data_IF_606120562525
#
_entry.id   IF_606120562525
#
_cell.length_a   1.000
_cell.length_b   1.000
_cell.length_c   1.000
_cell.angle_alpha   90.00
_cell.angle_beta   90.00
_cell.angle_gamma   90.00
#
_symmetry.space_group_name_H-M   'P 1'
#
loop_
_entity.id
_entity.type
_entity.pdbx_description
1 polymer ?
#
# COMPACT_ATOMS: atom_id res chain seq x y z
N UNK A 1 62.80 -19.50 19.09
CA UNK A 1 61.69 -18.68 19.78
C UNK A 1 60.52 -18.13 17.83
N UNK A 2 61.23 -18.97 17.05
CA UNK A 2 60.35 -19.16 15.88
C UNK A 2 58.69 -20.08 15.34
N UNK A 3 58.42 -20.83 16.75
CA UNK A 3 57.11 -21.32 16.29
C UNK A 3 55.79 -20.69 16.77
N UNK A 4 55.84 -19.97 17.80
CA UNK A 4 54.78 -19.24 17.96
C UNK A 4 54.15 -18.11 17.43
N UNK A 5 55.09 -17.87 16.53
CA UNK A 5 54.69 -16.79 15.30
C UNK A 5 53.70 -17.39 14.04
N UNK A 6 53.63 -18.57 13.88
CA UNK A 6 52.81 -19.45 12.94
C UNK A 6 51.49 -19.83 13.16
N UNK A 7 51.31 -19.97 14.50
CA UNK A 7 50.05 -20.37 15.18
C UNK A 7 48.86 -19.12 14.79
N UNK A 8 49.34 -17.54 15.25
CA UNK A 8 48.87 -16.48 15.55
C UNK A 8 48.21 -16.13 14.17
N UNK A 9 49.27 -16.29 12.76
CA UNK A 9 48.72 -16.23 11.97
C UNK A 9 47.58 -16.85 11.33
N UNK A 10 47.77 -18.56 11.66
CA UNK A 10 46.92 -19.24 11.12
C UNK A 10 45.27 -18.97 11.84
N UNK A 11 45.75 -18.94 13.19
CA UNK A 11 43.77 -18.18 13.48
C UNK A 11 43.59 -16.90 13.03
N UNK A 12 44.28 -16.25 12.61
CA UNK A 12 43.89 -14.59 11.92
C UNK A 12 43.37 -15.20 10.24
N UNK A 13 44.24 -15.88 9.73
CA UNK A 13 43.63 -16.56 8.62
C UNK A 13 42.22 -17.33 8.48
N UNK A 14 42.07 -18.12 9.35
CA UNK A 14 40.59 -18.80 9.81
C UNK A 14 39.65 -18.08 10.29
N UNK A 15 39.88 -16.64 10.86
CA UNK A 15 38.87 -15.57 11.25
C UNK A 15 38.42 -14.83 10.08
N UNK A 16 39.25 -14.84 9.18
CA UNK A 16 39.02 -13.89 8.08
C UNK A 16 38.18 -15.01 7.00
N UNK A 17 38.76 -16.03 6.95
CA UNK A 17 37.92 -16.98 6.24
C UNK A 17 36.31 -17.44 6.91
N UNK A 18 35.97 -17.53 7.95
CA UNK A 18 35.00 -17.36 8.59
C UNK A 18 34.29 -16.08 8.47
N UNK A 19 34.85 -14.73 8.84
CA UNK A 19 34.12 -13.48 8.55
C UNK A 19 33.57 -13.34 6.87
N UNK A 20 34.40 -13.76 5.95
CA UNK A 20 33.86 -13.98 4.57
C UNK A 20 33.08 -14.75 4.57
N UNK A 21 32.88 -16.24 4.65
CA UNK A 21 31.47 -16.97 4.30
C UNK A 21 30.37 -16.74 5.12
N UNK A 22 30.21 -15.63 6.27
CA UNK A 22 29.48 -15.35 7.02
C UNK A 22 28.57 -14.04 5.74
N UNK A 23 29.54 -13.25 5.91
CA UNK A 23 28.93 -11.85 4.96
C UNK A 23 28.41 -12.78 3.75
N UNK A 24 29.19 -13.76 2.77
CA UNK A 24 28.57 -14.40 1.76
C UNK A 24 26.79 -15.21 2.25
N UNK A 25 27.34 -15.97 3.18
CA UNK A 25 26.12 -16.57 4.06
C UNK A 25 24.67 -15.51 4.15
N UNK A 26 24.53 -14.17 4.70
CA UNK A 26 23.87 -13.40 4.72
C UNK A 26 23.37 -12.59 3.47
N UNK A 27 24.51 -12.62 2.70
CA UNK A 27 23.95 -11.89 1.18
C UNK A 27 22.86 -13.19 0.34
N UNK A 28 23.27 -14.40 0.72
CA UNK A 28 22.71 -15.57 0.15
C UNK A 28 20.85 -15.31 0.75
N UNK A 29 21.09 -15.49 2.40
CA UNK A 29 20.09 -15.61 2.70
C UNK A 29 19.23 -13.79 2.71
N UNK A 30 19.90 -13.03 2.33
CA UNK A 30 18.78 -12.02 2.19
C UNK A 30 18.20 -11.97 0.51
N UNK A 31 18.85 -12.61 -0.22
CA UNK A 31 18.54 -12.62 -1.45
C UNK A 31 17.04 -14.25 -1.62
N UNK A 32 17.67 -14.65 -0.43
CA UNK A 32 16.70 -15.94 -0.68
C UNK A 32 15.48 -15.84 0.22
N UNK A 33 15.58 -14.45 1.03
CA UNK A 33 14.54 -13.93 1.57
C UNK A 33 13.52 -13.04 0.86
N UNK A 34 14.05 -12.67 -0.77
CA UNK A 34 13.44 -11.78 -1.49
C UNK A 34 13.18 -12.59 -2.50
N UNK A 35 12.85 -13.26 -2.62
CA UNK A 35 12.01 -14.56 -3.84
C UNK A 35 10.81 -14.48 -3.45
N UNK A 36 9.77 -13.90 -2.96
CA UNK A 36 8.57 -13.72 -2.38
C UNK A 36 7.99 -12.56 -3.50
N UNK A 37 7.92 -12.56 -4.67
CA UNK A 37 7.82 -12.41 -6.15
C UNK A 37 6.83 -10.98 -5.75
N UNK A 38 7.25 -10.18 -5.08
CA UNK A 38 6.06 -9.43 -4.88
C UNK A 38 5.99 -8.30 -6.39
N UNK A 39 4.93 -8.11 -6.82
CA UNK A 39 5.03 -8.21 -8.61
C UNK A 39 4.33 -6.56 -8.83
N UNK A 40 3.28 -6.64 -7.98
CA UNK A 40 1.96 -5.74 -8.57
C UNK A 40 2.49 -4.81 -7.88
N UNK A 41 3.16 -3.72 -8.88
CA UNK A 41 3.56 -2.00 -7.86
C UNK A 41 2.25 -1.21 -8.80
N UNK A 42 2.29 -0.12 -7.61
CA UNK A 42 1.61 1.18 -8.40
C UNK A 42 2.64 2.03 -9.24
N UNK A 43 2.07 2.63 -10.49
CA UNK A 43 3.42 2.89 -11.13
C UNK A 43 2.64 4.46 -11.45
N UNK A 44 3.38 5.41 -12.16
CA UNK A 44 2.26 6.60 -12.72
C UNK A 44 1.88 6.31 -13.93
N UNK A 45 1.27 6.86 -14.12
CA UNK A 45 0.33 8.20 -13.73
C UNK A 45 -1.01 7.88 -12.54
N UNK A 46 -0.23 8.76 -11.76
CA UNK A 46 -1.24 8.90 -10.18
C UNK A 46 -1.93 10.37 -10.69
N UNK A 47 -3.34 10.24 -10.91
CA UNK A 47 -3.97 11.18 -11.48
C UNK A 47 -5.36 12.01 -10.12
N UNK A 48 -5.64 13.06 -9.71
CA UNK A 48 -6.48 12.92 -8.97
C UNK A 48 -7.44 14.42 -9.59
N UNK A 49 -9.00 14.36 -8.74
CA UNK A 49 -9.47 15.51 -9.42
C UNK A 49 -10.87 15.38 -8.59
N UNK A 50 -11.49 16.50 -8.44
CA UNK A 50 -12.69 16.80 -7.41
C UNK A 50 -14.07 17.19 -8.13
N UNK A 51 -14.87 17.28 -7.66
CA UNK A 51 -16.10 18.01 -8.16
C UNK A 51 -15.76 19.80 -7.65
N UNK A 52 -15.02 19.97 -8.97
CA UNK A 52 -14.95 21.75 -9.52
C UNK A 52 -16.24 22.52 -8.30
N UNK A 53 -17.48 21.93 -7.90
CA UNK A 53 -18.59 22.95 -7.72
C UNK A 53 -17.98 23.27 -6.17
N UNK A 54 -17.33 22.36 -5.71
CA UNK A 54 -17.24 22.46 -4.02
C UNK A 54 -16.02 23.52 -3.87
N UNK A 55 -15.31 24.04 -4.60
CA UNK A 55 -13.76 24.87 -5.07
C UNK A 55 -13.59 25.12 -4.31
N UNK A 56 -13.83 25.59 -2.73
CA UNK A 56 -12.84 26.57 -1.70
C UNK A 56 -12.55 25.79 -0.42
N UNK A 57 -13.44 24.20 0.03
CA UNK A 57 -13.33 23.88 1.17
C UNK A 57 -12.33 22.63 1.50
N UNK A 58 -12.43 21.57 0.76
CA UNK A 58 -11.81 20.52 1.03
C UNK A 58 -10.32 20.37 -0.17
N UNK A 59 -9.06 19.51 0.23
CA UNK A 59 -8.16 19.86 -0.37
C UNK A 59 -7.54 17.97 -0.30
N UNK A 60 -7.64 17.23 -1.54
CA UNK A 60 -7.12 16.39 -1.64
C UNK A 60 -5.74 16.20 -1.75
N UNK A 61 -4.80 15.30 -1.16
CA UNK A 61 -3.60 15.13 -1.91
C UNK A 61 -3.79 13.28 -2.00
N UNK A 62 -2.74 13.02 -3.17
CA UNK A 62 -2.48 11.77 -3.36
C UNK A 62 -1.28 11.77 -3.55
N UNK A 63 -0.67 10.08 -2.81
CA UNK A 63 1.18 10.19 -3.52
C UNK A 63 1.22 8.50 -3.35
N UNK A 64 2.35 8.36 -4.04
CA UNK A 64 2.57 6.76 -3.92
C UNK A 64 3.85 6.71 -2.65
N UNK A 65 3.62 5.58 -2.07
CA UNK A 65 4.64 5.72 -0.84
C UNK A 65 5.34 4.09 -1.07
N UNK A 66 6.57 3.73 -0.28
CA UNK A 66 7.12 2.57 -0.20
C UNK A 66 7.21 1.89 -1.64
N UNK A 67 8.79 3.34 -1.70
CA UNK A 67 9.15 2.73 -3.32
C UNK A 67 9.67 1.15 -2.99
N UNK A 68 9.63 0.56 -4.16
CA UNK A 68 10.40 -0.98 -4.76
C UNK A 68 11.46 -0.38 -5.60
N UNK A 69 12.52 -1.33 -4.91
CA UNK A 69 13.84 -1.13 -5.54
C UNK A 69 14.16 -1.14 -6.95
N UNK A 70 12.94 -2.22 -7.49
CA UNK A 70 12.64 -2.57 -8.72
C UNK A 70 12.48 -1.32 -9.80
N UNK A 71 10.70 -1.00 -9.06
CA UNK A 71 10.07 -0.11 -10.24
C UNK A 71 8.84 0.31 -9.37
N UNK A 72 8.52 1.35 -8.94
CA UNK A 72 7.07 1.89 -8.87
C UNK A 72 7.08 1.38 -7.06
N UNK A 73 6.05 1.66 -6.63
CA UNK A 73 5.64 1.64 -5.35
C UNK A 73 4.23 0.40 -4.59
N UNK A 74 4.90 0.55 -3.48
CA UNK A 74 3.88 -0.68 -2.74
C UNK A 74 2.68 -0.14 -2.04
N UNK A 75 1.95 1.68 -2.00
CA UNK A 75 1.05 1.87 -1.45
C UNK A 75 0.39 3.27 -2.18
N UNK A 76 -0.58 3.24 -2.01
CA UNK A 76 -1.48 4.93 -2.57
C UNK A 76 -2.15 5.38 -1.05
N UNK A 77 -1.17 6.50 -1.15
CA UNK A 77 -2.12 7.25 0.26
C UNK A 77 -2.65 8.24 -0.52
N UNK A 78 -3.95 8.49 0.68
CA UNK A 78 -4.90 9.51 0.24
C UNK A 78 -5.02 10.41 1.10
N UNK A 79 -4.87 11.79 1.58
CA UNK A 79 -5.05 12.65 2.49
C UNK A 79 -5.61 14.20 2.03
N UNK A 80 -7.14 14.26 2.66
CA UNK A 80 -8.34 14.97 2.76
C UNK A 80 -7.93 15.99 3.97
N UNK A 81 -7.94 17.02 3.92
CA UNK A 81 -8.17 18.13 4.36
C UNK A 81 -9.92 19.04 4.53
N UNK A 82 -10.19 19.41 5.54
CA UNK A 82 -11.48 20.70 5.44
C UNK A 82 -12.65 19.91 4.29
N UNK A 83 -12.61 18.54 4.51
CA UNK A 83 -14.01 17.52 4.13
C UNK A 83 -15.29 17.81 4.75
N UNK A 84 -15.33 18.76 5.74
CA UNK A 84 -16.86 18.93 5.81
C UNK A 84 -17.81 20.41 4.89
N UNK A 85 -18.75 19.90 4.89
CA UNK A 85 -19.70 19.15 4.89
C UNK A 85 -20.08 18.17 3.85
N UNK A 86 -19.50 17.95 2.84
CA UNK A 86 -19.49 16.67 2.07
C UNK A 86 -18.26 17.02 0.67
N UNK A 87 -17.84 16.13 -0.07
CA UNK A 87 -16.81 16.58 -1.06
C UNK A 87 -16.68 15.38 -1.52
N UNK A 88 -16.55 15.24 -2.94
CA UNK A 88 -16.29 14.35 -3.99
C UNK A 88 -15.61 14.37 -4.58
N UNK A 89 -14.15 13.23 -4.33
CA UNK A 89 -13.19 13.16 -5.08
C UNK A 89 -12.94 11.84 -5.99
N UNK A 90 -12.22 12.19 -7.16
CA UNK A 90 -11.72 11.00 -8.00
C UNK A 90 -10.34 10.74 -7.82
N UNK A 91 -9.67 9.53 -7.22
CA UNK A 91 -8.21 9.38 -7.72
C UNK A 91 -8.11 8.30 -8.93
N UNK A 92 -7.28 8.45 -10.04
CA UNK A 92 -7.20 7.14 -10.93
C UNK A 92 -5.58 7.16 -10.67
N UNK A 93 -5.26 6.12 -10.49
CA UNK A 93 -4.36 5.10 -10.01
C UNK A 93 -3.65 4.32 -11.47
N UNK A 94 -2.47 3.70 -11.67
CA UNK A 94 -2.02 2.82 -12.11
C UNK A 94 -0.73 1.53 -11.94
N UNK A 95 -1.72 0.12 -11.89
CA UNK A 95 -0.85 -1.09 -11.77
C UNK A 95 0.06 -1.45 -12.40
N UNK A 96 0.95 -2.07 -12.25
CA UNK A 96 1.73 -2.64 -13.18
C UNK A 96 2.49 -4.11 -12.63
N UNK A 97 2.30 -4.78 -13.21
CA UNK A 97 3.14 -6.13 -13.26
C UNK A 97 4.39 -5.98 -13.68
N UNK A 98 5.22 -6.01 -12.16
CA UNK A 98 7.12 -5.68 -12.65
C UNK A 98 7.71 -6.87 -12.06
N UNK A 99 7.56 -8.30 -12.08
CA UNK A 99 7.75 -9.40 -12.25
C UNK A 99 8.11 -10.07 -13.20
N UNK A 100 8.47 -11.74 -13.56
CA UNK A 100 8.66 -11.76 -14.44
C UNK A 100 6.99 -13.60 -14.84
N UNK A 101 6.56 -13.43 -13.46
CA UNK A 101 5.56 -14.03 -13.93
C UNK A 101 4.25 -13.55 -13.84
N UNK A 102 3.27 -14.16 -14.04
CA UNK A 102 1.51 -13.72 -14.29
C UNK A 102 1.03 -13.76 -12.88
N UNK A 103 0.84 -12.65 -12.42
CA UNK A 103 0.02 -12.16 -11.36
C UNK A 103 -1.29 -11.97 -10.80
N UNK A 104 -1.98 -12.25 -9.77
CA UNK A 104 -3.61 -12.22 -9.54
C UNK A 104 -3.44 -11.30 -8.87
N UNK A 105 -4.39 -10.68 -8.51
CA UNK A 105 -5.09 -9.65 -7.45
C UNK A 105 -6.01 -10.00 -6.66
N UNK A 106 -5.39 -10.49 -5.45
CA UNK A 106 -6.35 -11.27 -4.59
C UNK A 106 -7.27 -10.33 -3.53
N UNK A 107 -6.69 -8.88 -3.51
CA UNK A 107 -7.41 -8.70 -2.38
C UNK A 107 -6.66 -6.74 -2.75
N UNK A 108 -7.86 -6.12 -2.52
CA UNK A 108 -7.29 -4.61 -1.86
C UNK A 108 -7.70 -4.54 -0.54
N UNK A 109 -6.27 -4.01 0.26
CA UNK A 109 -6.86 -3.48 1.86
C UNK A 109 -6.87 -1.64 1.56
N UNK A 110 -7.92 -1.56 2.79
CA UNK A 110 -8.09 0.42 3.32
C UNK A 110 -7.62 0.01 4.45
N UNK A 111 -6.89 1.09 4.74
CA UNK A 111 -6.39 1.17 6.17
C UNK A 111 -6.65 2.83 6.68
N UNK A 112 -7.15 2.97 7.34
CA UNK A 112 -7.01 4.55 8.15
C UNK A 112 -5.58 5.07 8.94
N UNK A 113 -5.04 5.82 8.16
CA UNK A 113 -3.64 5.93 9.00
C UNK A 113 -3.74 7.38 9.99
N UNK A 114 -5.07 7.91 10.29
CA UNK A 114 -5.26 8.10 11.78
C UNK A 114 -5.21 7.77 12.48
N UNK A 115 -6.08 6.43 12.53
CA UNK A 115 -6.66 5.66 13.33
C UNK A 115 -7.59 6.07 14.67
N UNK A 116 -8.31 7.04 13.89
CA UNK A 116 -9.74 7.47 13.97
C UNK A 116 -10.83 6.76 13.57
N UNK A 117 -10.54 5.87 12.46
CA UNK A 117 -11.77 5.20 11.65
C UNK A 117 -11.71 3.86 11.50
N UNK A 118 -12.80 2.91 11.32
CA UNK A 118 -12.58 1.78 11.04
C UNK A 118 -13.09 1.16 9.36
N UNK A 119 -12.39 0.60 9.15
CA UNK A 119 -13.37 -0.17 7.85
C UNK A 119 -13.95 -1.44 7.76
N UNK A 120 -15.08 -1.29 6.81
CA UNK A 120 -15.82 -1.87 6.29
C UNK A 120 -16.11 -2.59 4.96
N UNK A 121 -16.72 -3.09 4.05
CA UNK A 121 -16.53 -4.09 2.84
C UNK A 121 -18.38 -3.19 2.92
N UNK A 122 -18.89 -3.04 2.05
CA UNK A 122 -20.65 -3.55 2.13
C UNK A 122 -20.87 -3.74 0.59
N UNK A 123 -19.76 -3.76 -0.52
CA UNK A 123 -19.74 -4.47 -1.26
C UNK A 123 -18.35 -5.33 -1.62
N UNK A 124 -18.03 -6.43 -1.52
CA UNK A 124 -16.87 -6.82 -1.35
C UNK A 124 -16.08 -6.64 -2.47
N UNK A 125 -14.77 -6.33 -2.11
CA UNK A 125 -13.78 -5.76 -2.93
C UNK A 125 -13.80 -4.10 -4.23
N UNK A 126 -14.96 -3.99 -3.99
CA UNK A 126 -16.10 -2.82 -5.08
C UNK A 126 -16.22 -1.47 -3.64
N UNK A 127 -17.40 -1.93 -2.90
CA UNK A 127 -17.57 -0.73 -2.20
C UNK A 127 -16.94 -0.83 -0.51
N UNK A 128 -16.86 0.27 0.14
CA UNK A 128 -17.26 0.48 1.81
C UNK A 128 -17.02 1.59 2.26
N UNK A 129 -17.07 1.16 3.47
CA UNK A 129 -17.16 2.99 4.70
C UNK A 129 -15.47 2.96 5.20
N UNK A 130 -14.82 3.77 5.42
CA UNK A 130 -14.65 4.05 6.29
C UNK A 130 -15.37 4.88 7.83
N UNK A 131 -16.00 4.33 8.75
CA UNK A 131 -16.60 4.23 9.72
C UNK A 131 -16.23 5.24 11.25
N UNK A 132 -17.41 5.44 12.01
CA UNK A 132 -16.69 5.79 13.08
C UNK A 132 -18.01 5.10 13.94
N UNK A 133 -17.70 4.62 15.15
CA UNK A 133 -18.21 4.32 16.26
C UNK A 133 -18.60 5.18 17.49
N UNK A 134 -19.93 5.74 17.19
CA UNK A 134 -20.72 6.32 17.79
C UNK A 134 -21.37 6.10 19.24
N UNK A 135 -21.81 4.90 19.29
CA UNK A 135 -22.39 4.39 20.50
C UNK A 135 -21.38 3.36 20.98
N UNK A 136 -20.56 2.91 20.50
CA UNK A 136 -19.60 1.66 21.51
C UNK A 136 -19.17 0.91 21.29
N UNK A 137 -20.09 0.19 20.38
CA UNK A 137 -20.45 -1.17 20.31
C UNK A 137 -19.34 -1.70 19.52
N UNK A 138 -18.62 -1.19 18.66
CA UNK A 138 -17.53 -1.93 17.49
C UNK A 138 -18.21 -2.78 16.70
N UNK A 139 -19.06 -2.33 15.90
CA UNK A 139 -20.05 -2.51 15.00
C UNK A 139 -20.15 -1.52 13.97
N UNK A 140 -20.60 -1.64 12.88
CA UNK A 140 -20.62 -0.43 12.06
C UNK A 140 -22.57 -0.48 11.83
N UNK A 141 -22.59 0.36 12.36
CA UNK A 141 -24.35 1.07 11.92
C UNK A 141 -24.23 1.95 11.01
N UNK A 142 -25.87 1.91 10.05
CA UNK A 142 -25.83 3.01 8.91
C UNK A 142 -26.55 4.29 9.84
N UNK A 143 -25.63 5.41 9.11
CA UNK A 143 -25.38 6.68 9.87
C UNK A 143 -23.85 7.27 10.47
N UNK A 144 -23.45 5.57 10.76
CA UNK A 144 -21.90 5.99 11.10
C UNK A 144 -20.87 6.39 10.01
N UNK A 145 -21.13 6.25 8.81
CA UNK A 145 -20.57 6.65 7.53
C UNK A 145 -19.75 7.95 7.53
N UNK A 146 -18.17 8.00 7.20
CA UNK A 146 -17.75 9.36 6.78
C UNK A 146 -16.88 9.08 5.80
N UNK A 147 -16.80 8.08 5.05
CA UNK A 147 -15.92 8.55 3.72
C UNK A 147 -16.43 7.21 3.28
N UNK A 148 -17.66 7.28 2.52
CA UNK A 148 -17.40 6.52 1.34
C UNK A 148 -16.83 6.48 0.17
N UNK A 149 -15.34 4.77 0.01
CA UNK A 149 -14.84 4.55 -1.20
C UNK A 149 -15.69 3.20 -2.24
N UNK A 150 -15.19 3.94 -3.18
CA UNK A 150 -16.28 3.01 -4.59
C UNK A 150 -14.62 2.79 -5.21
N UNK A 151 -14.19 1.81 -5.67
CA UNK A 151 -13.25 0.92 -6.03
C UNK A 151 -13.09 0.34 -7.43
N UNK A 152 -12.93 0.77 -8.62
CA UNK A 152 -13.05 -0.44 -9.96
C UNK A 152 -12.70 -2.19 -9.04
N UNK A 153 -13.55 -2.87 -9.58
CA UNK A 153 -13.38 -4.29 -9.13
C UNK A 153 -12.06 -4.86 -9.83
N UNK A 154 -11.02 -5.12 -8.98
CA UNK A 154 -9.91 -5.80 -8.87
C UNK A 154 -9.45 -7.10 -8.88
N UNK A 155 -10.51 -7.49 -8.10
CA UNK A 155 -10.19 -8.98 -7.66
C UNK A 155 -10.51 -10.12 -8.21
N UNK A 156 -9.27 -10.93 -8.94
CA UNK A 156 -9.21 -11.38 -10.21
C UNK A 156 -8.90 -10.97 -11.25
N UNK A 157 -7.99 -10.10 -11.35
CA UNK A 157 -7.68 -9.51 -12.15
C UNK A 157 -6.36 -9.75 -12.28
N UNK A 158 -5.75 -10.41 -13.72
CA UNK A 158 -4.47 -10.88 -14.09
C UNK A 158 -3.44 -9.73 -15.01
N UNK A 159 -2.37 -10.28 -14.33
CA UNK A 159 -1.44 -9.04 -14.90
C UNK A 159 -0.31 -9.99 -15.31
N UNK A 160 -0.41 -9.81 -16.57
CA UNK A 160 1.37 -10.63 -17.18
C UNK A 160 2.19 -9.76 -17.11
N UNK A 161 3.45 -10.13 -16.97
CA UNK A 161 4.77 -9.29 -16.53
C UNK A 161 5.10 -8.06 -17.87
N UNK A 162 4.96 -6.88 -17.18
CA UNK A 162 4.69 -5.67 -17.81
C UNK A 162 3.79 -5.23 -18.38
N UNK A 163 2.73 -5.71 -17.78
CA UNK A 163 1.67 -5.14 -18.53
C UNK A 163 1.22 -3.99 -17.14
N UNK A 164 0.16 -2.82 -17.57
CA UNK A 164 -0.19 -2.04 -16.74
C UNK A 164 -1.66 -2.20 -16.51
N UNK A 165 -2.49 -1.70 -15.57
CA UNK A 165 -4.18 -1.80 -15.70
C UNK A 165 -4.04 -0.33 -14.87
N UNK A 166 -5.26 0.62 -15.33
CA UNK A 166 -5.52 1.71 -14.87
C UNK A 166 -6.60 1.77 -14.35
N UNK A 167 -6.84 2.19 -12.71
CA UNK A 167 -8.30 1.82 -11.64
C UNK A 167 -8.62 3.10 -11.12
N UNK A 168 -9.45 3.56 -10.78
CA UNK A 168 -10.46 4.44 -10.37
C UNK A 168 -10.72 4.23 -8.70
N UNK A 169 -10.83 4.97 -7.84
CA UNK A 169 -11.02 5.53 -6.45
C UNK A 169 -12.25 6.95 -6.67
N UNK A 170 -13.27 6.34 -6.43
CA UNK A 170 -14.47 7.53 -5.81
C UNK A 170 -14.24 7.65 -4.35
N UNK A 171 -14.51 8.80 -3.85
CA UNK A 171 -14.45 9.07 -2.80
C UNK A 171 -15.17 10.33 -2.34
N UNK A 172 -16.40 9.91 -1.50
CA UNK A 172 -17.40 10.99 -1.06
C UNK A 172 -17.48 10.73 0.50
N UNK A 173 -17.26 12.27 0.85
CA UNK A 173 -17.35 12.32 2.45
C UNK A 173 -19.06 12.83 2.30
N UNK A 174 -19.27 12.27 4.08
CA UNK A 174 -20.60 12.57 3.90
C UNK A 174 -20.77 13.60 5.47
N UNK A 175 -22.02 13.88 5.67
CA UNK A 175 -22.57 15.11 6.36
C UNK A 175 -21.27 14.49 7.67
N UNK A 176 -21.18 13.51 8.13
CA UNK A 176 -20.81 12.84 9.32
C UNK A 176 -19.39 13.13 9.61
N UNK A 177 -18.55 13.56 8.52
CA UNK A 177 -17.36 14.38 8.80
C UNK A 177 -17.28 15.37 9.49
N UNK A 178 -16.02 15.62 10.35
CA UNK A 178 -15.81 16.63 11.13
C UNK A 178 -15.47 18.00 11.20
N UNK A 179 -15.70 19.04 11.48
CA UNK A 179 -15.37 20.23 10.48
C UNK A 179 -13.59 20.91 9.69
N UNK A 180 -13.25 20.01 10.93
CA UNK A 180 -11.17 20.59 10.82
C UNK A 180 -10.52 19.01 10.62
N UNK A 181 -11.26 17.95 10.72
CA UNK A 181 -10.50 16.61 11.01
C UNK A 181 -9.57 16.63 9.54
N UNK A 182 -8.31 16.09 9.95
CA UNK A 182 -8.00 15.67 8.30
C UNK A 182 -8.27 14.48 8.26
N UNK A 183 -8.32 13.51 7.19
CA UNK A 183 -8.46 12.29 6.67
C UNK A 183 -6.99 11.78 6.06
N UNK A 184 -6.78 10.87 6.29
CA UNK A 184 -5.72 9.95 5.55
C UNK A 184 -5.85 8.42 5.47
N UNK A 185 -5.79 7.66 4.47
CA UNK A 185 -5.74 6.13 4.36
C UNK A 185 -5.32 5.56 3.12
N UNK A 186 -4.66 4.73 3.25
CA UNK A 186 -3.81 4.07 2.86
C UNK A 186 -4.64 2.78 1.53
N UNK A 187 -4.73 2.33 0.45
CA UNK A 187 -4.61 1.38 -0.03
C UNK A 187 -3.16 0.32 -0.83
N UNK A 188 -3.40 -0.32 0.19
CA UNK A 188 -2.80 -1.95 -0.44
C UNK A 188 -3.20 -2.59 -1.42
N UNK A 189 -2.57 -3.38 -2.50
CA UNK A 189 -2.92 -4.56 -2.90
C UNK A 189 -2.33 -5.83 -2.61
N UNK A 190 -2.72 -6.85 -2.51
CA UNK A 190 -2.58 -8.86 -1.81
C UNK A 190 -2.80 -9.21 -3.56
N UNK A 191 -1.76 -10.26 -3.51
CA UNK A 191 -1.67 -10.63 -5.25
C UNK A 191 -0.98 -12.00 -4.99
N UNK A 192 -1.42 -12.90 -5.63
CA UNK A 192 -0.46 -14.21 -5.70
C UNK A 192 -0.12 -14.30 -7.53
N UNK A 193 0.64 -15.53 -7.62
CA UNK A 193 1.41 -16.04 -8.47
C UNK A 193 -0.07 -16.66 -9.11
N UNK A 194 -0.55 -16.42 -10.69
CA UNK A 194 -1.53 -17.07 -11.57
C UNK A 194 -0.54 -18.52 -11.73
N UNK A 195 -1.78 -19.43 -11.51
CA UNK A 195 -1.54 -21.08 -11.55
C UNK A 195 -2.12 -20.89 -13.19
#
# INVERSE_FOLDING_TARGET
MKKKNSYFLMLILAAIIINANIANLKDEIYKNQNEDANTIRFVNPLNYSDNEGARDICQLNSSYSDEDPSEGWMKLTLELRNAYPGYEAYCTFTLKNIGDATDRIEAITVSDKTENLNWTWTSQHTNGYLWKDFDGDNTFDPGEEVIEITITELHGLELISGETFSAQLDIKITDNAEQIQPYSFEIDILYDEAE
#
